data_IF_979606713927
#
_entry.id   IF_979606713927
#
_cell.length_a   1.000
_cell.length_b   1.000
_cell.length_c   1.000
_cell.angle_alpha   90.00
_cell.angle_beta   90.00
_cell.angle_gamma   90.00
#
_symmetry.space_group_name_H-M   'P 1'
#
loop_
_entity.id
_entity.type
_entity.pdbx_description
1 polymer ?
#
# COMPACT_ATOMS: atom_id res chain seq x y z
N UNK A 1 3.95 -11.16 5.82
CA UNK A 1 5.17 -10.74 6.81
C UNK A 1 5.35 -10.96 7.72
N UNK A 2 6.24 -11.28 8.33
CA UNK A 2 7.04 -11.68 9.32
C UNK A 2 6.94 -10.72 10.64
N UNK A 3 6.72 -10.83 11.95
CA UNK A 3 6.85 -9.97 12.87
C UNK A 3 8.36 -9.22 13.69
N UNK A 4 8.93 -10.18 13.15
CA UNK A 4 10.42 -9.30 13.09
C UNK A 4 10.24 -8.05 11.92
N UNK A 5 10.06 -8.65 10.93
CA UNK A 5 10.03 -7.73 9.32
C UNK A 5 9.40 -6.48 9.69
N UNK A 6 7.64 -6.62 10.47
CA UNK A 6 6.70 -5.59 11.23
C UNK A 6 7.61 -4.79 11.81
N UNK A 7 8.30 -4.81 12.69
CA UNK A 7 8.89 -4.04 13.90
C UNK A 7 10.09 -3.71 13.13
N UNK A 8 10.73 -4.22 11.71
CA UNK A 8 11.83 -3.21 11.19
C UNK A 8 11.40 -2.34 10.60
N UNK A 9 10.18 -2.28 9.67
CA UNK A 9 9.47 -1.27 9.31
C UNK A 9 9.10 -0.52 9.87
N UNK A 10 8.54 -0.66 11.18
CA UNK A 10 7.91 0.43 12.30
C UNK A 10 9.51 1.14 13.04
N UNK A 11 10.19 0.58 13.12
CA UNK A 11 11.15 1.15 13.68
C UNK A 11 11.89 2.15 12.58
N UNK A 12 11.81 2.09 11.37
CA UNK A 12 12.36 2.32 9.97
C UNK A 12 10.96 4.00 10.06
N UNK A 13 9.98 3.79 10.40
CA UNK A 13 9.34 4.97 10.41
C UNK A 13 9.41 5.98 11.32
N UNK A 14 9.12 5.23 12.89
CA UNK A 14 9.57 6.19 13.75
C UNK A 14 11.10 6.83 13.48
N UNK A 15 11.73 5.95 12.96
CA UNK A 15 13.27 7.56 13.24
C UNK A 15 13.24 8.19 11.94
N UNK A 16 12.34 8.18 10.69
CA UNK A 16 11.82 9.07 9.86
C UNK A 16 10.64 9.79 10.00
N UNK A 17 10.22 9.98 11.11
CA UNK A 17 8.78 10.52 11.12
C UNK A 17 8.01 11.84 10.78
N UNK A 18 9.33 12.76 10.50
CA UNK A 18 9.50 14.04 10.03
C UNK A 18 9.39 14.26 8.60
N UNK A 19 9.86 13.00 8.25
CA UNK A 19 9.81 13.18 6.75
C UNK A 19 9.30 12.31 6.00
N UNK A 20 7.95 11.79 6.77
CA UNK A 20 6.84 11.14 6.04
C UNK A 20 5.77 11.81 6.40
N UNK A 21 5.20 12.08 5.32
CA UNK A 21 3.98 13.05 5.42
C UNK A 21 2.86 12.02 5.31
N UNK A 22 1.77 11.92 7.24
CA UNK A 22 1.02 10.68 7.21
C UNK A 22 -0.58 11.07 6.86
N UNK A 23 -0.85 13.05 6.63
CA UNK A 23 -2.16 13.04 5.55
C UNK A 23 -2.05 14.36 5.66
N UNK A 24 -2.95 14.64 4.61
CA UNK A 24 -3.58 16.43 4.49
C UNK A 24 -4.38 16.39 5.73
N UNK A 25 -4.40 17.55 6.30
CA UNK A 25 -5.18 17.89 7.19
C UNK A 25 -6.45 18.39 6.87
N UNK A 26 -7.76 18.45 6.95
CA UNK A 26 -8.92 19.66 6.71
C UNK A 26 -8.71 20.80 7.40
N UNK A 27 -9.85 21.70 6.81
CA UNK A 27 -9.94 22.44 7.71
C UNK A 27 -10.47 22.33 8.96
N UNK A 28 -9.93 23.01 10.66
CA UNK A 28 -9.62 22.90 11.81
C UNK A 28 -9.82 21.27 12.03
N UNK A 29 -9.18 20.05 11.18
CA UNK A 29 -8.64 19.28 11.67
C UNK A 29 -7.43 19.14 13.01
N UNK A 30 -7.73 18.30 13.57
CA UNK A 30 -6.40 18.54 14.59
C UNK A 30 -5.40 17.24 14.00
N UNK A 31 -4.04 17.66 14.37
CA UNK A 31 -3.05 16.91 13.72
C UNK A 31 -3.05 15.84 14.69
N UNK A 32 -3.07 14.15 14.18
CA UNK A 32 -3.13 13.19 15.14
C UNK A 32 -1.92 13.19 15.58
N UNK A 33 -1.53 13.05 17.03
CA UNK A 33 -0.38 12.59 17.72
C UNK A 33 0.98 11.90 17.30
N UNK A 34 1.93 11.47 17.33
CA UNK A 34 2.87 10.66 16.91
C UNK A 34 2.39 9.35 16.84
N UNK A 35 2.32 9.23 18.70
CA UNK A 35 1.69 7.83 18.51
C UNK A 35 0.90 7.29 18.26
N UNK A 36 -0.69 8.13 18.11
CA UNK A 36 -1.77 7.92 16.98
C UNK A 36 -1.15 7.50 15.90
N UNK A 37 -0.14 8.26 15.15
CA UNK A 37 0.28 7.68 13.50
C UNK A 37 0.65 6.70 13.44
N UNK A 38 1.80 6.35 14.58
CA UNK A 38 2.31 4.71 14.30
C UNK A 38 1.20 3.95 14.52
N UNK A 39 0.69 3.95 15.27
CA UNK A 39 -0.53 2.38 15.47
C UNK A 39 -1.22 2.37 14.44
N UNK A 40 -1.57 3.53 13.67
CA UNK A 40 -2.65 3.82 12.60
C UNK A 40 -1.98 2.55 11.37
N UNK A 41 -0.37 3.70 11.52
CA UNK A 41 0.64 2.66 10.25
C UNK A 41 0.67 1.57 10.37
N UNK A 42 1.27 1.21 11.79
CA UNK A 42 1.12 -0.32 12.03
C UNK A 42 -0.09 -1.08 12.20
N UNK A 43 -1.30 -0.31 12.33
CA UNK A 43 -2.48 -1.41 12.29
C UNK A 43 -2.24 -1.27 10.36
N UNK A 44 -2.05 -0.65 9.62
CA UNK A 44 -2.52 -0.39 8.32
C UNK A 44 -1.14 -1.43 7.65
N UNK A 45 -0.27 -1.49 8.06
CA UNK A 45 0.82 -2.44 7.55
C UNK A 45 0.44 -3.98 8.01
N UNK A 46 -0.28 -4.06 9.14
CA UNK A 46 -0.57 -5.68 9.69
C UNK A 46 -1.80 -6.12 8.43
N UNK A 47 -2.77 -5.36 8.46
CA UNK A 47 -3.75 -5.96 7.65
C UNK A 47 -4.31 -6.02 6.28
N UNK A 48 -3.12 -4.77 5.61
CA UNK A 48 -3.16 -4.12 4.36
C UNK A 48 -1.46 -3.46 4.12
N UNK A 49 -0.73 -4.76 3.36
CA UNK A 49 0.23 -4.21 3.43
C UNK A 49 0.67 -3.16 1.92
N UNK A 50 -0.34 -3.74 1.06
CA UNK A 50 -0.84 -3.44 -0.21
C UNK A 50 -1.01 -1.75 -0.22
N UNK A 51 -2.20 -1.56 1.04
CA UNK A 51 -2.29 0.07 1.09
C UNK A 51 -1.33 0.42 1.91
N UNK A 52 -0.52 0.23 2.57
CA UNK A 52 0.42 0.74 3.29
C UNK A 52 1.47 1.49 1.93
N UNK A 53 1.91 0.20 1.75
CA UNK A 53 2.70 0.80 0.56
C UNK A 53 2.34 1.43 -0.74
N UNK A 54 1.10 1.61 -0.77
CA UNK A 54 0.51 2.71 -1.58
C UNK A 54 0.56 3.92 -0.88
N UNK A 55 0.34 4.46 0.62
CA UNK A 55 0.42 5.73 0.90
C UNK A 55 1.95 6.35 1.20
N UNK A 56 2.47 5.47 2.00
CA UNK A 56 4.21 5.46 2.57
C UNK A 56 5.44 5.10 1.83
N UNK A 57 5.09 4.01 0.79
CA UNK A 57 5.77 3.26 0.71
C UNK A 57 7.29 4.13 -0.27
N UNK A 58 6.84 4.85 -0.61
CA UNK A 58 7.66 6.23 -1.56
C UNK A 58 8.81 6.90 -0.71
N UNK A 59 8.36 6.46 0.78
CA UNK A 59 9.36 7.40 1.68
C UNK A 59 10.04 6.21 2.01
N UNK A 60 10.00 5.02 2.18
CA UNK A 60 10.89 3.78 2.82
C UNK A 60 11.97 3.52 1.67
N UNK A 61 12.76 3.37 2.74
CA UNK A 61 14.13 2.83 1.60
C UNK A 61 13.96 1.87 0.87
N UNK A 62 15.49 1.61 -0.32
CA UNK A 62 15.12 0.13 -0.98
C UNK A 62 15.03 -1.19 0.10
N UNK A 63 16.38 -0.94 1.07
CA UNK A 63 16.17 -1.80 2.02
C UNK A 63 14.83 -2.48 2.70
N UNK A 64 14.18 -1.70 3.13
CA UNK A 64 12.99 -1.48 3.95
C UNK A 64 12.00 -2.04 2.85
N UNK A 65 11.66 -1.73 1.99
CA UNK A 65 11.38 -2.11 0.85
C UNK A 65 11.23 -3.73 0.34
N UNK A 66 12.70 -4.23 0.34
CA UNK A 66 12.75 -5.70 -0.01
C UNK A 66 11.79 -6.70 1.16
N UNK A 67 11.85 -5.78 2.49
CA UNK A 67 11.32 -6.95 3.29
C UNK A 67 10.28 -7.59 2.80
N UNK A 68 9.47 -6.52 2.14
CA UNK A 68 7.88 -6.97 1.48
C UNK A 68 8.01 -7.90 0.67
N UNK A 69 8.72 -8.16 0.14
CA UNK A 69 9.02 -9.45 -0.81
C UNK A 69 8.50 -11.28 -0.55
N UNK A 70 8.50 -11.19 0.52
CA UNK A 70 8.08 -12.17 1.52
C UNK A 70 6.12 -12.48 1.25
N UNK A 71 6.12 -11.06 1.01
CA UNK A 71 4.31 -11.09 0.79
C UNK A 71 4.07 -11.26 -0.92
N UNK A 72 4.83 -11.91 -1.91
CA UNK A 72 4.68 -12.23 -2.88
C UNK A 72 4.00 -12.67 -3.39
N UNK A 73 2.26 -13.13 -2.71
CA UNK A 73 1.56 -13.68 -3.23
C UNK A 73 -0.07 -13.16 -3.58
N UNK A 74 0.51 -11.71 -3.18
CA UNK A 74 -0.24 -10.59 -3.31
C UNK A 74 -0.03 -10.08 -4.23
N UNK A 75 -0.76 -10.23 -5.13
CA UNK A 75 -0.98 -8.90 -6.51
C UNK A 75 -0.64 -7.75 -6.51
N UNK A 76 -1.23 -6.94 -5.20
CA UNK A 76 -1.24 -5.54 -4.98
C UNK A 76 0.07 -4.60 -4.48
N UNK A 77 0.72 -5.78 -3.64
CA UNK A 77 1.85 -5.50 -2.88
C UNK A 77 2.59 -5.67 -3.99
N UNK A 78 2.56 -6.59 -4.86
CA UNK A 78 3.80 -6.90 -5.94
C UNK A 78 4.05 -5.91 -6.90
N UNK A 79 2.61 -5.17 -6.96
CA UNK A 79 2.19 -4.04 -8.44
C UNK A 79 2.86 -2.92 -7.39
N UNK A 80 2.58 -2.79 -6.04
CA UNK A 80 3.55 -1.22 -5.62
C UNK A 80 4.67 -1.20 -5.68
N UNK A 81 5.29 -3.00 -4.85
CA UNK A 81 6.10 -2.98 -4.54
C UNK A 81 7.15 -2.36 -6.08
N UNK A 82 7.32 -3.09 -7.28
CA UNK A 82 7.51 -3.21 -8.24
C UNK A 82 7.99 -1.67 -8.76
N UNK A 83 6.92 -1.42 -8.48
CA UNK A 83 6.70 0.50 -9.23
C UNK A 83 7.45 1.14 -8.35
N UNK A 84 7.95 1.22 -6.79
CA UNK A 84 9.16 1.52 -6.13
C UNK A 84 9.78 1.27 -6.10
N UNK A 85 10.35 0.17 -5.91
CA UNK A 85 11.69 -0.64 -6.37
C UNK A 85 12.28 0.16 -8.11
N UNK A 86 11.58 0.24 -8.91
CA UNK A 86 11.86 0.72 -10.40
C UNK A 86 11.89 2.41 -10.72
N UNK A 87 10.81 2.62 -9.57
CA UNK A 87 10.92 4.14 -9.82
C UNK A 87 12.26 5.16 -9.75
N UNK A 88 12.97 4.73 -8.31
CA UNK A 88 14.44 5.26 -8.45
C UNK A 88 15.44 4.69 -9.54
N UNK A 89 14.91 4.21 -10.91
CA UNK A 89 16.07 4.09 -11.68
C UNK A 89 15.50 4.16 -13.12
N UNK A 90 14.37 4.99 -12.96
CA UNK A 90 13.42 5.62 -14.50
C UNK A 90 13.32 7.14 -14.47
N UNK A 91 13.86 8.31 -14.65
CA UNK A 91 13.29 9.27 -14.96
C UNK A 91 12.52 9.94 -15.67
N UNK A 92 11.70 8.62 -16.71
CA UNK A 92 10.54 8.72 -17.25
C UNK A 92 9.17 8.70 -17.36
N UNK A 93 8.65 9.98 -17.37
CA UNK A 93 6.96 10.09 -17.01
C UNK A 93 6.11 9.27 -18.14
N UNK A 94 6.46 8.24 -18.18
CA UNK A 94 5.32 7.95 -19.23
C UNK A 94 4.22 6.24 -19.59
N UNK A 95 3.81 6.27 -17.74
CA UNK A 95 2.63 5.26 -17.51
C UNK A 95 1.42 6.18 -17.44
N UNK A 96 0.34 5.86 -17.80
CA UNK A 96 -1.03 6.33 -16.91
C UNK A 96 -1.07 5.99 -15.40
N UNK A 97 -1.29 7.15 -14.71
CA UNK A 97 -1.10 7.40 -13.44
C UNK A 97 -1.25 5.88 -12.80
N UNK A 98 -0.38 5.21 -12.05
CA UNK A 98 -0.23 3.74 -10.93
C UNK A 98 -1.37 4.10 -10.48
N UNK A 99 -1.76 4.67 -10.22
CA UNK A 99 -3.59 4.70 -9.23
C UNK A 99 -4.80 5.01 -10.69
N UNK A 100 -4.51 5.19 -11.55
CA UNK A 100 -4.98 4.85 -12.44
C UNK A 100 -5.02 3.38 -12.98
N UNK A 101 -4.07 2.81 -13.08
CA UNK A 101 -3.90 1.32 -13.17
C UNK A 101 -4.93 0.36 -12.17
N UNK A 102 -4.33 0.74 -11.22
CA UNK A 102 -4.86 0.41 -10.03
C UNK A 102 -6.45 0.09 -9.48
N UNK A 103 -7.14 1.58 -9.58
CA UNK A 103 -8.26 1.62 -9.45
C UNK A 103 -9.12 0.54 -10.46
N UNK A 104 -8.70 0.41 -11.81
CA UNK A 104 -9.31 -0.36 -12.28
C UNK A 104 -9.29 -1.64 -11.77
N UNK A 105 -7.90 -2.05 -11.30
CA UNK A 105 -7.52 -3.45 -11.13
C UNK A 105 -8.46 -4.15 -9.84
N UNK A 106 -8.48 -2.92 -8.94
CA UNK A 106 -9.25 -2.80 -7.62
C UNK A 106 -10.68 -3.26 -7.91
N UNK A 107 -11.33 -2.44 -8.75
CA UNK A 107 -12.81 -2.75 -9.68
C UNK A 107 -12.41 -4.11 -10.36
N UNK A 108 -11.57 -4.52 -10.72
CA UNK A 108 -12.19 -5.80 -11.55
C UNK A 108 -11.85 -6.72 -10.23
N UNK A 109 -11.42 -6.91 -9.71
CA UNK A 109 -11.21 -7.60 -8.48
C UNK A 109 -12.37 -8.27 -7.95
N UNK A 110 -13.00 -6.96 -7.53
CA UNK A 110 -14.05 -6.49 -7.02
C UNK A 110 -15.36 -7.51 -7.73
N UNK A 111 -15.27 -6.85 -8.63
CA UNK A 111 -16.23 -8.08 -9.73
C UNK A 111 -15.90 -9.38 -9.46
N UNK A 112 -15.10 -10.06 -9.61
CA UNK A 112 -14.64 -11.09 -9.89
C UNK A 112 -14.71 -12.21 -8.48
N UNK A 113 -14.91 -11.07 -7.52
CA UNK A 113 -15.47 -12.10 -6.31
C UNK A 113 -16.91 -11.65 -5.95
N UNK A 114 -17.51 -11.18 -6.58
CA UNK A 114 -19.08 -10.71 -6.41
C UNK A 114 -19.57 -11.70 -7.82
N UNK A 115 -19.27 -11.37 -8.65
CA UNK A 115 -19.89 -12.02 -9.99
C UNK A 115 -19.33 -13.60 -9.39
N UNK A 116 -18.45 -14.12 -8.62
CA UNK A 116 -18.07 -15.55 -8.41
C UNK A 116 -19.13 -16.29 -7.82
N UNK A 117 -19.96 -15.03 -6.97
CA UNK A 117 -21.01 -15.56 -5.64
C UNK A 117 -22.71 -15.66 -6.28
N UNK A 118 -22.83 -14.35 -7.98
CA UNK A 118 -23.63 -14.14 -7.83
C UNK A 118 -24.70 -14.80 -9.29
N UNK A 119 -25.99 -15.15 -9.58
CA UNK A 119 -26.50 -15.63 -10.44
C UNK A 119 -26.66 -14.91 -11.35
N UNK A 120 -25.72 -13.44 -12.05
CA UNK A 120 -25.41 -12.94 -13.04
C UNK A 120 -24.76 -13.85 -13.96
N UNK A 121 -24.90 -14.59 -14.15
CA UNK A 121 -24.29 -16.15 -14.81
C UNK A 121 -25.09 -17.23 -15.04
N UNK A 122 -25.82 -17.61 -14.06
CA UNK A 122 -26.55 -18.52 -14.15
C UNK A 122 -28.20 -18.49 -15.31
N UNK A 123 -27.73 -19.39 -16.33
CA UNK A 123 -28.61 -19.67 -16.82
C UNK A 123 -29.48 -20.09 -16.80
N UNK A 124 -30.29 -20.40 -15.75
CA UNK A 124 -31.54 -20.86 -15.11
C UNK A 124 -32.54 -19.40 -15.66
N UNK A 125 -33.37 -19.82 -17.11
CA UNK A 125 -34.35 -19.15 -17.71
C UNK A 125 -35.27 -20.08 -17.17
#
# INVERSE_FOLDING_TARGET
MNADQEREVMHYIQRHMDTIPFKTLRYQEQAPTEEEKLKQMQHTLHHDPALFLSKWGKHLSQTILRLFKVIQDDYEVNFYLDTLLYQEQSTKPTRKSAMHQLAQNRRYQFLKQILRHSDYYSDES
#
